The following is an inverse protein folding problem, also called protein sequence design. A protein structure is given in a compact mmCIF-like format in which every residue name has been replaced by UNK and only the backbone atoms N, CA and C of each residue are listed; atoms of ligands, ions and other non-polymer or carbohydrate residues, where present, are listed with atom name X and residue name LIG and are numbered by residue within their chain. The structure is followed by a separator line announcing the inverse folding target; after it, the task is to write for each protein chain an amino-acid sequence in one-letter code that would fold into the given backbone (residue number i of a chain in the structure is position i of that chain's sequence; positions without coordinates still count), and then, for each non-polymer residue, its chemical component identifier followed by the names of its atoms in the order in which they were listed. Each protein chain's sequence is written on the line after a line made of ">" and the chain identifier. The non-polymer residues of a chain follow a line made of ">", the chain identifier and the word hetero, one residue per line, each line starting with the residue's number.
data_IF_578730367580
#
_entry.id   IF_578730367580
#
_cell.length_a   1.000
_cell.length_b   1.000
_cell.length_c   1.000
_cell.angle_alpha   90.00
_cell.angle_beta   90.00
_cell.angle_gamma   90.00
#
_symmetry.space_group_name_H-M   'P 1'
#
loop_
_entity.id
_entity.type
_entity.pdbx_description
1 polymer ?
#
# COMPACT_ATOMS: atom_id res chain seq x y z
N UNK A 1 5.36 -16.54 -2.26
CA UNK A 1 3.93 -16.13 -1.81
C UNK A 1 3.08 -16.66 -2.70
N UNK A 2 2.10 -17.80 -2.29
CA UNK A 2 1.09 -18.11 -3.49
C UNK A 2 0.23 -16.32 -3.59
N UNK A 3 0.20 -16.66 -5.04
CA UNK A 3 -1.18 -15.62 -6.10
C UNK A 3 -2.00 -15.49 -5.59
N UNK A 4 -2.87 -16.65 -4.40
CA UNK A 4 -4.48 -16.68 -4.02
C UNK A 4 -4.12 -15.91 -3.07
N UNK A 5 -3.10 -16.31 -1.64
CA UNK A 5 -2.96 -15.48 -0.78
C UNK A 5 -3.35 -13.77 -0.55
N UNK A 6 -2.25 -13.64 -1.74
CA UNK A 6 -2.14 -12.51 -2.14
C UNK A 6 -2.80 -11.21 -2.31
N UNK A 7 -4.08 -11.97 -3.46
CA UNK A 7 -5.33 -11.49 -3.91
C UNK A 7 -6.21 -11.21 -2.53
N UNK A 8 -6.59 -12.17 -1.64
CA UNK A 8 -7.28 -12.02 -0.58
C UNK A 8 -6.52 -11.05 0.35
N UNK A 9 -5.37 -10.78 0.64
CA UNK A 9 -5.25 -9.42 1.39
C UNK A 9 -5.34 -8.25 0.52
N UNK A 10 -5.02 -7.80 -0.59
CA UNK A 10 -5.51 -6.77 -1.17
C UNK A 10 -7.16 -6.25 -1.29
N UNK A 11 -7.78 -7.71 -1.02
CA UNK A 11 -9.24 -7.37 -1.21
C UNK A 11 -9.98 -7.00 0.29
N UNK A 12 -9.13 -6.90 1.18
CA UNK A 12 -9.59 -5.94 2.46
C UNK A 12 -9.53 -4.70 2.46
N UNK A 13 -8.41 -4.07 1.99
CA UNK A 13 -8.16 -2.90 1.45
C UNK A 13 -9.35 -1.60 0.55
N UNK A 14 -9.82 -0.94 1.48
CA UNK A 14 -10.67 0.24 0.15
C UNK A 14 -9.99 0.33 -1.36
N UNK A 15 -10.82 -0.18 -2.04
CA UNK A 15 -10.33 0.25 -4.16
C UNK A 15 -9.61 1.74 -3.70
N UNK A 16 -9.81 2.68 -3.15
CA UNK A 16 -8.95 3.92 -3.27
C UNK A 16 -7.40 3.80 -2.65
N UNK A 17 -7.16 2.62 -1.63
CA UNK A 17 -5.82 2.42 -1.33
C UNK A 17 -4.77 1.88 -2.23
N UNK A 18 -5.55 1.04 -2.76
CA UNK A 18 -4.76 -0.06 -3.55
C UNK A 18 -4.71 0.99 -4.97
N UNK A 19 -6.18 1.80 -5.57
CA UNK A 19 -5.91 2.62 -6.88
C UNK A 19 -4.53 3.74 -6.36
N UNK A 20 -4.61 4.24 -4.97
CA UNK A 20 -3.27 5.24 -4.87
C UNK A 20 -1.98 4.27 -5.01
N UNK A 21 -1.77 3.28 -4.38
CA UNK A 21 -0.11 2.87 -4.39
C UNK A 21 -0.47 1.95 -6.24
N UNK A 22 -1.25 1.89 -7.07
CA UNK A 22 -0.87 1.62 -8.04
C UNK A 22 -0.80 2.55 -9.16
N UNK A 23 -1.20 4.03 -9.04
CA UNK A 23 -0.54 5.31 -9.71
C UNK A 23 0.63 6.20 -9.08
N UNK A 24 1.15 5.61 -7.66
CA UNK A 24 2.26 6.44 -7.28
C UNK A 24 3.85 6.25 -8.41
N UNK A 25 4.16 6.85 -9.10
CA UNK A 25 5.43 6.72 -9.77
C UNK A 25 6.68 6.21 -9.00
N UNK A 26 6.84 6.20 -7.76
CA UNK A 26 7.59 6.12 -7.14
C UNK A 26 7.77 4.84 -5.83
N UNK A 27 8.61 3.43 -5.98
CA UNK A 27 8.36 2.79 -4.77
C UNK A 27 7.95 3.25 -3.65
N UNK A 28 8.17 4.40 -2.86
CA UNK A 28 7.82 5.34 -1.76
C UNK A 28 6.87 5.74 -1.65
N UNK A 29 6.15 5.42 -0.30
CA UNK A 29 4.74 6.13 -0.19
C UNK A 29 5.27 6.71 2.06
N UNK A 30 4.60 7.46 1.64
CA UNK A 30 4.45 8.26 2.99
C UNK A 30 3.10 8.05 3.70
N UNK A 31 2.96 8.44 5.11
CA UNK A 31 1.28 9.03 5.71
C UNK A 31 0.59 10.18 5.35
N UNK A 32 1.75 10.83 4.91
CA UNK A 32 1.17 12.29 4.48
C UNK A 32 1.19 12.20 3.36
N UNK A 33 1.74 11.15 2.29
CA UNK A 33 0.62 10.54 0.75
C UNK A 33 -0.60 10.59 0.74
N UNK A 34 -0.48 9.56 1.62
CA UNK A 34 -1.89 8.93 1.94
C UNK A 34 -2.91 9.94 2.30
N UNK A 35 -2.91 10.27 3.55
CA UNK A 35 -3.44 11.26 4.02
C UNK A 35 -3.86 12.23 3.15
N UNK A 36 -3.15 13.14 2.32
CA UNK A 36 -3.40 13.93 1.27
C UNK A 36 -4.50 13.79 0.13
N UNK A 37 -3.78 12.31 -0.38
CA UNK A 37 -4.23 11.84 -1.89
C UNK A 37 -6.02 11.12 -1.29
N UNK A 38 -6.05 10.67 0.17
CA UNK A 38 -7.29 10.37 0.21
C UNK A 38 -8.26 11.50 0.90
N UNK A 39 -7.92 12.12 1.39
CA UNK A 39 -8.73 13.48 2.70
C UNK A 39 -9.19 12.78 3.59
N UNK A 40 -8.10 11.98 4.34
CA UNK A 40 -8.42 10.76 5.65
C UNK A 40 -7.68 11.63 6.45
N UNK A 41 -8.17 11.19 8.22
CA UNK A 41 -6.91 11.90 9.27
C UNK A 41 -5.69 11.28 9.23
N UNK A 42 -4.73 11.77 9.97
CA UNK A 42 -3.51 11.50 10.12
C UNK A 42 -3.45 9.72 10.25
N UNK A 43 -4.34 9.88 11.53
CA UNK A 43 -4.23 8.60 12.38
C UNK A 43 -4.78 7.41 11.64
N UNK A 44 -5.86 7.70 10.71
CA UNK A 44 -6.71 6.48 9.87
C UNK A 44 -5.86 6.13 8.28
N UNK A 45 -4.89 7.08 8.30
CA UNK A 45 -3.65 6.70 7.01
C UNK A 45 -2.84 6.32 7.85
N UNK A 46 -2.29 6.30 9.34
CA UNK A 46 -1.58 5.74 10.10
C UNK A 46 -1.55 3.95 9.98
N UNK A 47 -2.54 3.64 10.75
CA UNK A 47 -3.98 2.60 10.74
C UNK A 47 -3.12 1.78 9.34
N UNK A 48 -4.00 2.53 8.16
CA UNK A 48 -4.18 1.62 6.76
C UNK A 48 -2.50 1.29 6.35
N UNK A 49 -1.65 2.26 6.73
CA UNK A 49 -0.11 1.95 6.30
C UNK A 49 0.39 0.84 7.14
N UNK A 50 0.34 0.66 8.12
CA UNK A 50 0.29 -0.73 9.66
C UNK A 50 -0.27 -1.86 9.11
N UNK A 51 -2.07 -1.80 8.35
CA UNK A 51 -1.91 -3.15 7.91
C UNK A 51 -1.15 -3.37 6.84
N UNK A 52 -1.26 -2.51 5.56
CA UNK A 52 -0.29 -3.40 4.30
C UNK A 52 0.64 -3.53 4.66
N UNK A 53 1.67 -3.40 5.78
CA UNK A 53 2.75 -3.96 6.13
C UNK A 53 2.63 -4.77 7.14
N UNK A 54 1.79 -4.72 8.05
CA UNK A 54 1.41 -6.56 8.19
C UNK A 54 1.24 -7.31 7.17
N UNK A 55 0.44 -7.54 6.07
CA UNK A 55 0.00 -7.39 5.04
C UNK A 55 0.93 -8.30 3.89
N UNK A 56 2.40 -7.48 4.18
CA UNK A 56 3.46 -7.25 3.28
C UNK A 56 3.44 -6.78 1.95
N UNK A 57 2.59 -5.81 2.09
CA UNK A 57 2.08 -4.53 0.50
C UNK A 57 3.14 -3.59 0.38
N UNK A 58 3.48 -3.25 2.02
CA UNK A 58 4.59 -2.10 2.43
C UNK A 58 5.68 -2.67 2.97
N UNK A 59 6.96 -2.10 3.13
CA UNK A 59 7.43 -2.40 4.27
C UNK A 59 8.50 -1.04 4.43
N UNK A 60 8.69 -1.09 6.34
CA UNK A 60 9.08 0.14 6.80
C UNK A 60 10.51 0.54 6.30
N UNK A 61 10.82 1.54 5.85
CA UNK A 61 12.26 2.09 5.79
C UNK A 61 11.98 3.76 6.10
N UNK A 62 12.98 3.49 7.47
CA UNK A 62 13.25 4.22 8.23
C UNK A 62 11.90 5.36 8.67
N UNK A 63 11.92 6.45 7.80
CA UNK A 63 10.63 7.37 8.09
C UNK A 63 9.36 7.20 6.30
N UNK A 64 9.77 6.54 5.81
CA UNK A 64 9.11 6.09 4.78
C UNK A 64 8.71 4.88 4.51
N UNK A 65 7.75 4.15 3.44
CA UNK A 65 7.35 2.98 3.46
C UNK A 65 8.04 2.39 1.97
N UNK A 66 8.34 1.32 1.45
CA UNK A 66 8.78 1.00 0.48
C UNK A 66 7.77 0.04 -0.44
N UNK A 67 6.70 0.01 -1.19
CA UNK A 67 6.00 -0.84 -1.81
C UNK A 67 7.02 -2.11 -2.31
N UNK A 68 6.21 -3.20 -1.73
CA UNK A 68 7.04 -4.52 -1.73
C UNK A 68 7.25 -5.06 -3.67
N UNK A 69 8.54 -5.68 -3.78
CA UNK A 69 8.81 -5.97 -5.15
C UNK A 69 7.47 -6.93 -5.54
N UNK A 70 6.65 -7.73 -4.60
CA UNK A 70 5.72 -8.68 -5.65
C UNK A 70 4.60 -7.56 -5.85
N UNK A 71 4.22 -7.13 -5.08
CA UNK A 71 3.45 -5.83 -5.47
C UNK A 71 3.75 -4.80 -6.53
N UNK A 72 4.86 -4.92 -6.83
CA UNK A 72 5.40 -4.15 -7.88
C UNK A 72 5.49 -4.79 -9.20
N UNK A 73 5.74 -6.85 -9.13
CA UNK A 73 5.33 -7.20 -10.02
C UNK A 73 3.82 -7.89 -10.52
N UNK A 74 2.94 -7.67 -9.86
CA UNK A 74 1.72 -7.54 -9.97
C UNK A 74 1.09 -6.22 -10.98
N UNK A 75 1.11 -4.97 -10.54
CA UNK A 75 0.85 -4.29 -11.02
C UNK A 75 1.52 -4.06 -12.28
N UNK A 76 2.50 -4.65 -12.76
CA UNK A 76 3.02 -4.71 -13.60
C UNK A 76 2.39 -5.52 -15.23
N UNK A 77 1.18 -6.64 -14.75
CA UNK A 77 0.63 -7.28 -15.52
C UNK A 77 -0.67 -7.17 -15.72
N UNK A 78 -1.52 -5.98 -14.93
CA UNK A 78 -2.68 -5.47 -15.03
C UNK A 78 -2.85 -4.00 -15.98
#
# INVERSE_FOLDING_TARGET
>A
MDARDFKMRIGKYPKEVLRYLMRIRTRYVTIYHLQTSMKIEREEAKNIMYDLMEDGIIEKYQTTFRISLDFWKERSKI
#
